data_IF_625244078670
#
_entry.id   IF_625244078670
#
_cell.length_a   1.000
_cell.length_b   1.000
_cell.length_c   1.000
_cell.angle_alpha   90.00
_cell.angle_beta   90.00
_cell.angle_gamma   90.00
#
_symmetry.space_group_name_H-M   'P 1'
#
loop_
_entity.id
_entity.type
_entity.pdbx_description
1 polymer ?
#
# COMPACT_ATOMS: atom_id res chain seq x y z
N UNK A 1 8.48 -30.85 -10.91
CA UNK A 1 7.63 -29.49 -10.81
C UNK A 1 9.01 -28.73 -9.85
N UNK A 2 9.61 -28.11 -10.05
CA UNK A 2 10.82 -27.69 -8.96
C UNK A 2 9.60 -26.39 -8.68
N UNK A 3 9.88 -26.36 -7.06
CA UNK A 3 9.15 -25.32 -6.18
C UNK A 3 10.11 -24.34 -5.89
N UNK A 4 9.95 -23.59 -6.83
CA UNK A 4 10.61 -21.89 -6.59
C UNK A 4 10.17 -21.26 -5.45
N UNK A 5 10.74 -21.75 -4.21
CA UNK A 5 10.42 -21.00 -2.47
C UNK A 5 10.96 -19.57 -2.87
N UNK A 6 10.52 -19.24 -3.23
CA UNK A 6 10.31 -17.14 -3.19
C UNK A 6 10.69 -17.30 -1.25
N UNK A 7 12.03 -16.66 -1.08
CA UNK A 7 12.82 -16.25 0.03
C UNK A 7 11.62 -15.14 0.24
N UNK A 8 11.59 -15.45 1.46
CA UNK A 8 10.64 -14.18 2.15
C UNK A 8 11.33 -13.17 2.08
N UNK A 9 12.57 -12.53 2.83
CA UNK A 9 13.20 -11.59 1.47
C UNK A 9 12.93 -10.75 0.69
N UNK A 10 12.56 -11.38 -0.11
CA UNK A 10 12.29 -11.06 -1.37
C UNK A 10 10.93 -10.85 -1.51
N UNK A 11 10.03 -11.85 -1.16
CA UNK A 11 8.70 -10.72 -1.13
C UNK A 11 8.49 -9.86 -0.69
N UNK A 12 8.83 -9.68 1.05
CA UNK A 12 8.56 -8.49 2.10
C UNK A 12 9.42 -7.26 1.09
N UNK A 13 10.85 -7.38 0.24
CA UNK A 13 11.15 -5.98 -0.54
C UNK A 13 9.85 -5.74 -1.60
N UNK A 14 9.84 -7.05 -2.26
CA UNK A 14 8.61 -6.70 -3.60
C UNK A 14 7.46 -5.77 -2.99
N UNK A 15 6.96 -6.25 -1.82
CA UNK A 15 5.62 -5.71 -1.00
C UNK A 15 6.28 -4.06 -0.62
N UNK A 16 7.49 -3.88 -0.16
CA UNK A 16 7.62 -2.53 0.39
C UNK A 16 7.66 -1.36 -0.93
N UNK A 17 8.39 -2.33 -1.91
CA UNK A 17 8.11 -1.72 -3.49
C UNK A 17 7.08 -1.36 -3.98
N UNK A 18 6.17 -2.36 -3.68
CA UNK A 18 4.33 -2.01 -4.66
C UNK A 18 3.71 -1.06 -3.64
N UNK A 19 3.94 -1.09 -2.18
CA UNK A 19 3.18 -0.32 -1.51
C UNK A 19 3.79 1.47 -1.34
N UNK A 20 5.05 1.63 -1.59
CA UNK A 20 5.83 2.57 -2.39
C UNK A 20 5.69 3.26 -3.33
N UNK A 21 4.70 2.49 -4.61
CA UNK A 21 5.12 2.47 -5.28
C UNK A 21 3.66 3.01 -5.46
N UNK A 22 2.98 2.14 -4.76
CA UNK A 22 0.75 3.46 -4.71
C UNK A 22 1.01 4.29 -3.96
N UNK A 23 1.64 4.54 -3.05
CA UNK A 23 1.68 5.98 -2.32
C UNK A 23 2.17 6.80 -3.08
N UNK A 24 3.23 6.92 -4.10
CA UNK A 24 3.96 7.67 -4.91
C UNK A 24 2.90 7.97 -6.58
N UNK A 25 1.92 7.17 -6.94
CA UNK A 25 0.66 7.33 -7.67
C UNK A 25 -0.46 7.85 -6.92
N UNK A 26 -0.74 7.84 -5.85
CA UNK A 26 -2.11 8.16 -5.12
C UNK A 26 -1.60 9.55 -4.51
N UNK A 27 -0.10 10.27 -4.46
CA UNK A 27 0.21 11.46 -3.62
C UNK A 27 -0.09 12.28 -5.83
N UNK A 28 0.17 11.64 -6.33
CA UNK A 28 0.17 12.41 -7.54
C UNK A 28 -1.29 12.57 -8.34
N UNK A 29 -2.05 11.40 -8.16
CA UNK A 29 -3.48 11.64 -8.56
C UNK A 29 -3.95 12.32 -7.24
N UNK A 30 -3.80 12.68 -6.08
CA UNK A 30 -4.22 13.65 -5.14
C UNK A 30 -3.79 15.03 -5.53
N UNK A 31 -2.71 15.27 -6.13
CA UNK A 31 -1.80 16.92 -6.57
C UNK A 31 -2.52 17.28 -7.63
N UNK A 32 -3.56 16.20 -8.72
CA UNK A 32 -3.96 16.50 -9.56
C UNK A 32 -5.51 17.34 -9.11
N UNK A 33 -5.83 17.14 -7.94
CA UNK A 33 -6.90 17.21 -7.37
C UNK A 33 -6.65 18.57 -6.93
N UNK A 34 -5.65 18.68 -5.38
CA UNK A 34 -5.15 19.22 -4.11
C UNK A 34 -3.78 19.68 -4.93
N UNK A 35 -3.41 20.60 -5.43
CA UNK A 35 -2.06 21.16 -6.13
C UNK A 35 -1.12 20.73 -4.78
N UNK A 36 -1.56 21.88 -3.58
CA UNK A 36 -0.77 22.14 -2.56
C UNK A 36 -0.43 20.62 -1.68
N UNK A 37 -0.74 19.32 -2.15
CA UNK A 37 -0.76 18.21 -1.21
C UNK A 37 0.40 17.76 -0.84
N UNK A 38 0.94 17.69 -0.07
CA UNK A 38 1.69 17.31 0.85
C UNK A 38 1.71 15.73 1.31
N UNK A 39 2.86 15.16 1.45
CA UNK A 39 3.30 13.36 1.90
C UNK A 39 2.51 13.24 3.35
N UNK A 40 2.54 14.35 4.33
CA UNK A 40 2.02 14.30 5.43
C UNK A 40 0.23 14.55 5.76
N UNK A 41 -0.29 15.13 4.50
CA UNK A 41 -1.97 15.13 4.16
C UNK A 41 -2.48 13.90 3.75
N UNK A 42 -2.11 13.43 3.20
CA UNK A 42 -1.50 11.72 2.87
C UNK A 42 -1.96 10.68 3.62
N UNK A 43 -2.17 11.27 5.09
CA UNK A 43 -1.89 10.47 6.33
C UNK A 43 -4.06 10.82 6.69
N UNK A 44 -4.22 11.73 6.15
CA UNK A 44 -5.56 12.12 6.51
C UNK A 44 -6.21 12.65 5.50
N UNK A 45 -6.57 11.79 4.62
CA UNK A 45 -7.19 12.56 2.98
C UNK A 45 -8.65 12.43 3.01
N UNK A 46 -9.64 12.41 4.56
CA UNK A 46 -10.82 12.65 4.76
C UNK A 46 -10.49 14.09 5.03
N UNK A 47 -9.64 14.84 5.20
CA UNK A 47 -9.46 16.30 5.71
C UNK A 47 -10.03 17.27 4.40
N UNK A 48 -9.94 16.51 2.89
CA UNK A 48 -9.83 17.38 2.17
C UNK A 48 -11.17 16.37 1.21
N UNK A 49 -12.02 17.57 1.18
CA UNK A 49 -13.53 16.99 0.70
C UNK A 49 -13.36 16.83 -0.74
N UNK A 50 -12.59 17.45 -1.32
CA UNK A 50 -12.28 17.14 -2.85
C UNK A 50 -11.51 15.95 -3.10
N UNK A 51 -11.03 15.38 -2.09
CA UNK A 51 -10.07 14.00 -2.19
C UNK A 51 -11.59 12.92 -2.07
N UNK A 52 -11.94 13.56 -1.05
CA UNK A 52 -12.94 12.47 -0.55
C UNK A 52 -14.26 11.71 -1.39
N UNK A 53 -14.58 12.87 -2.19
CA UNK A 53 -15.57 12.96 -2.87
C UNK A 53 -15.20 12.81 -4.46
N UNK A 54 -13.77 12.36 -4.92
CA UNK A 54 -13.31 11.85 -6.06
C UNK A 54 -13.23 10.76 -6.29
N UNK A 55 -13.60 9.99 -6.93
CA UNK A 55 -14.31 8.52 -7.01
C UNK A 55 -12.71 7.95 -7.53
N UNK A 56 -11.36 8.28 -8.33
CA UNK A 56 -10.48 7.32 -8.86
C UNK A 56 -9.41 7.48 -7.58
N UNK A 57 -9.77 8.92 -6.70
CA UNK A 57 -8.62 8.76 -5.46
C UNK A 57 -9.31 7.73 -4.43
N UNK A 58 -10.62 7.37 -4.39
CA UNK A 58 -11.21 6.56 -3.53
C UNK A 58 -10.97 4.75 -4.19
N UNK A 59 -11.15 4.84 -4.77
CA UNK A 59 -10.39 3.81 -5.72
C UNK A 59 -8.85 3.39 -5.39
N UNK A 60 -8.59 4.26 -5.86
CA UNK A 60 -6.75 4.21 -5.70
C UNK A 60 -6.04 3.68 -4.06
N UNK A 61 -7.25 4.69 -2.99
CA UNK A 61 -6.76 4.33 -2.08
C UNK A 61 -6.96 3.31 -1.38
N UNK A 62 -7.85 2.60 -1.80
CA UNK A 62 -8.62 1.08 -1.73
C UNK A 62 -7.49 0.29 -2.21
N UNK A 63 -6.86 0.14 -3.09
CA UNK A 63 -5.52 -0.32 -3.65
C UNK A 63 -4.64 -0.43 -2.73
N UNK A 64 -4.05 0.99 -2.16
CA UNK A 64 -3.22 0.83 -1.56
C UNK A 64 -3.45 -0.26 -0.04
N UNK A 65 -4.55 0.00 0.37
CA UNK A 65 -4.97 -0.97 1.82
C UNK A 65 -5.06 -2.05 1.46
N UNK A 66 -5.66 -2.29 0.23
CA UNK A 66 -5.76 -3.89 -0.07
C UNK A 66 -4.02 -4.41 -0.13
N UNK A 67 -3.20 -3.64 -0.72
CA UNK A 67 -1.55 -4.37 -0.32
C UNK A 67 -1.23 -4.36 0.99
N UNK A 68 -1.51 -3.12 1.78
CA UNK A 68 -0.99 -3.55 3.13
C UNK A 68 -1.59 -4.21 4.24
N UNK A 69 -2.89 -4.98 3.37
CA UNK A 69 -3.49 -5.99 4.36
C UNK A 69 -3.11 -7.14 4.02
N UNK A 70 -2.67 -7.20 2.43
CA UNK A 70 -1.88 -8.88 1.69
C UNK A 70 -0.67 -8.63 2.74
N UNK A 71 -0.09 -7.73 2.75
CA UNK A 71 1.70 -7.69 3.26
C UNK A 71 1.69 -8.20 4.93
N UNK A 72 0.62 -7.22 5.76
CA UNK A 72 0.11 -7.67 7.09
C UNK A 72 -0.36 -9.10 6.98
N UNK A 73 -1.16 -10.02 6.30
CA UNK A 73 -1.21 -11.14 6.08
C UNK A 73 -0.61 -11.92 6.24
N UNK A 74 0.76 -11.51 4.75
CA UNK A 74 1.99 -12.67 4.58
C UNK A 74 2.98 -12.42 6.01
N UNK A 75 3.17 -11.42 6.46
CA UNK A 75 3.89 -11.26 7.71
C UNK A 75 3.67 -11.94 8.92
N UNK A 76 2.11 -12.01 8.79
CA UNK A 76 1.57 -12.92 10.07
C UNK A 76 1.53 -14.36 10.36
N UNK A 77 1.49 -14.88 8.24
CA UNK A 77 1.74 -16.09 7.96
C UNK A 77 3.08 -16.82 8.39
N UNK A 78 4.31 -15.68 7.75
CA UNK A 78 5.21 -16.27 8.35
C UNK A 78 6.26 -16.17 9.69
N UNK A 79 5.81 -14.86 10.40
CA UNK A 79 6.33 -14.94 11.52
C UNK A 79 5.44 -16.42 12.03
N UNK A 80 3.98 -16.38 11.91
CA UNK A 80 4.15 -17.83 12.99
C UNK A 80 4.55 -18.98 12.34
N UNK A 81 5.04 -19.79 11.31
CA UNK A 81 5.85 -20.26 10.81
C UNK A 81 6.96 -19.98 11.46
N UNK A 82 7.91 -19.19 12.29
CA UNK A 82 9.03 -19.13 12.49
C UNK A 82 9.05 -19.55 13.78
N UNK A 83 7.73 -19.01 14.58
CA UNK A 83 7.57 -19.39 15.86
C UNK A 83 7.34 -20.79 16.39
N UNK A 84 6.93 -21.30 15.42
CA UNK A 84 6.32 -22.64 15.53
C UNK A 84 7.60 -23.77 15.36
N UNK A 85 8.86 -23.21 15.19
CA UNK A 85 9.88 -24.34 14.65
C UNK A 85 10.96 -23.67 16.09
#
# INVERSE_FOLDING_TARGET
MENNIIAWDVLEVLFNELVEGQKKSLLALGRRVVPTLTTEDMLQPNDYPALEYHPEFRYEEGILAGLQTAQMALRAEYGARCAVR
#
